data_IF_154780399495
#
_entry.id   IF_154780399495
#
_cell.length_a   1.000
_cell.length_b   1.000
_cell.length_c   1.000
_cell.angle_alpha   90.00
_cell.angle_beta   90.00
_cell.angle_gamma   90.00
#
_symmetry.space_group_name_H-M   'P 1'
#
loop_
_entity.id
_entity.type
_entity.pdbx_description
1 polymer ?
#
# COMPACT_ATOMS: atom_id res chain seq x y z
N UNK A 1 -0.98 -9.09 -37.02
CA UNK A 1 -1.08 -9.63 -35.49
C UNK A 1 0.57 -10.04 -34.72
N UNK A 2 1.32 -10.59 -35.50
CA UNK A 2 2.92 -10.97 -34.93
C UNK A 2 3.60 -9.87 -33.94
N UNK A 3 3.61 -9.06 -35.18
CA UNK A 3 4.90 -7.65 -34.28
C UNK A 3 3.85 -7.18 -33.15
N UNK A 4 2.74 -7.12 -32.74
CA UNK A 4 2.03 -6.62 -31.57
C UNK A 4 2.12 -7.52 -30.30
N UNK A 5 1.96 -8.89 -30.93
CA UNK A 5 2.45 -9.91 -29.81
C UNK A 5 3.81 -10.45 -29.31
N UNK A 6 4.53 -9.91 -30.16
CA UNK A 6 6.25 -9.90 -29.89
C UNK A 6 6.78 -8.40 -28.99
N UNK A 7 5.79 -7.30 -29.31
CA UNK A 7 6.22 -6.22 -28.49
C UNK A 7 5.62 -6.35 -27.14
N UNK A 8 4.34 -6.86 -27.26
CA UNK A 8 3.99 -7.42 -25.75
C UNK A 8 4.61 -8.36 -25.16
N UNK A 9 4.65 -9.24 -25.43
CA UNK A 9 5.93 -10.50 -24.87
C UNK A 9 7.46 -9.31 -24.21
N UNK A 10 7.73 -8.92 -25.12
CA UNK A 10 8.93 -8.01 -24.65
C UNK A 10 8.82 -6.45 -23.41
N UNK A 11 7.56 -6.08 -24.11
CA UNK A 11 6.90 -5.69 -22.57
C UNK A 11 6.88 -6.21 -21.46
N UNK A 12 5.78 -7.57 -21.21
CA UNK A 12 6.03 -8.35 -19.91
C UNK A 12 7.18 -8.89 -19.83
N UNK A 13 7.93 -9.21 -20.30
CA UNK A 13 9.31 -9.59 -20.05
C UNK A 13 9.91 -8.20 -19.18
N UNK A 14 10.13 -7.33 -19.60
CA UNK A 14 10.69 -6.32 -19.47
C UNK A 14 9.74 -5.78 -18.10
N UNK A 15 8.65 -5.30 -17.85
CA UNK A 15 7.86 -5.62 -16.56
C UNK A 15 7.83 -6.38 -15.62
N UNK A 16 8.00 -7.77 -16.04
CA UNK A 16 8.14 -8.77 -15.34
C UNK A 16 9.70 -8.94 -14.23
N UNK A 17 10.64 -8.33 -15.10
CA UNK A 17 11.81 -8.19 -14.32
C UNK A 17 12.33 -6.85 -13.26
N UNK A 18 11.64 -5.86 -14.06
CA UNK A 18 11.97 -4.57 -13.16
C UNK A 18 10.83 -4.80 -11.62
N UNK A 19 10.11 -6.20 -12.08
CA UNK A 19 8.68 -5.97 -10.62
C UNK A 19 9.88 -7.22 -9.95
N UNK A 20 10.28 -7.99 -10.17
CA UNK A 20 11.21 -8.73 -10.10
C UNK A 20 12.24 -8.32 -8.71
N UNK A 21 13.18 -7.42 -9.75
CA UNK A 21 14.18 -6.52 -9.00
C UNK A 21 14.01 -5.88 -7.72
N UNK A 22 12.54 -5.03 -7.95
CA UNK A 22 11.87 -4.06 -7.09
C UNK A 22 11.21 -4.80 -5.52
N UNK A 23 10.98 -6.06 -6.03
CA UNK A 23 10.08 -6.96 -5.32
C UNK A 23 11.29 -7.29 -4.33
N UNK A 24 12.17 -8.07 -4.66
CA UNK A 24 13.29 -8.62 -3.85
C UNK A 24 14.09 -7.01 -3.49
N UNK A 25 14.14 -6.37 -3.48
CA UNK A 25 14.58 -5.16 -2.82
C UNK A 25 13.95 -4.89 -1.80
N UNK A 26 12.54 -4.20 -1.91
CA UNK A 26 11.47 -3.91 -1.20
C UNK A 26 11.58 -4.93 0.22
N UNK A 27 11.44 -6.64 -0.14
CA UNK A 27 11.61 -7.32 0.56
C UNK A 27 12.61 -7.39 1.65
N UNK A 28 13.74 -7.39 1.03
CA UNK A 28 15.01 -6.92 2.01
C UNK A 28 15.05 -5.87 2.79
N UNK A 29 14.54 -4.48 2.22
CA UNK A 29 14.34 -3.31 3.23
C UNK A 29 13.34 -3.39 3.89
N UNK A 30 12.11 -4.21 3.38
CA UNK A 30 11.33 -3.97 5.16
C UNK A 30 11.56 -5.25 5.93
N UNK A 31 12.46 -6.30 5.81
CA UNK A 31 12.73 -7.11 6.37
C UNK A 31 13.63 -6.60 7.28
N UNK A 32 14.74 -5.93 6.82
CA UNK A 32 15.26 -4.79 7.88
C UNK A 32 14.96 -3.95 8.69
N UNK A 33 13.49 -3.41 8.43
CA UNK A 33 12.41 -2.69 8.89
C UNK A 33 12.24 -3.66 10.32
N UNK A 34 11.37 -4.70 9.73
CA UNK A 34 11.01 -5.27 10.88
C UNK A 34 11.77 -5.66 12.26
N UNK A 35 13.02 -6.45 11.48
CA UNK A 35 14.11 -6.57 12.28
C UNK A 35 14.31 -5.29 13.56
N UNK A 36 14.78 -4.31 12.72
CA UNK A 36 15.12 -3.00 13.52
C UNK A 36 14.26 -2.89 14.10
N UNK A 37 12.70 -2.59 14.06
CA UNK A 37 11.21 -2.60 14.91
C UNK A 37 11.16 -3.59 15.91
N UNK A 38 11.12 -4.94 15.43
CA UNK A 38 10.77 -5.96 16.62
C UNK A 38 11.73 -7.12 16.85
N UNK A 39 12.82 -6.69 16.86
CA UNK A 39 14.23 -7.78 16.73
C UNK A 39 14.64 -7.80 18.14
N UNK A 40 13.84 -7.10 19.26
CA UNK A 40 14.27 -6.82 20.50
C UNK A 40 13.09 -7.38 21.70
N UNK A 41 11.87 -7.79 20.27
CA UNK A 41 11.13 -8.81 20.91
C UNK A 41 11.37 -10.04 21.23
N UNK A 42 11.23 -10.37 22.69
CA UNK A 42 11.71 -12.39 22.67
C UNK A 42 10.64 -13.49 22.36
N UNK A 43 9.53 -12.88 21.86
CA UNK A 43 8.42 -13.46 21.27
C UNK A 43 8.36 -13.15 19.78
N UNK A 44 9.64 -12.29 18.72
CA UNK A 44 9.44 -11.85 17.06
C UNK A 44 10.63 -13.03 16.58
N UNK A 45 10.66 -14.28 16.87
CA UNK A 45 11.35 -15.35 15.76
C UNK A 45 11.61 -14.63 14.37
N UNK A 46 12.79 -15.12 14.13
CA UNK A 46 13.40 -14.90 12.46
C UNK A 46 11.84 -15.30 11.63
N UNK A 47 11.37 -16.21 11.89
CA UNK A 47 10.24 -16.35 11.24
C UNK A 47 8.98 -15.69 10.78
N UNK A 48 8.69 -15.03 12.34
CA UNK A 48 7.53 -13.80 12.07
C UNK A 48 8.13 -12.56 11.88
N UNK A 49 9.38 -12.46 11.75
CA UNK A 49 9.87 -11.09 11.13
C UNK A 49 9.76 -11.33 9.44
N UNK A 50 9.92 -12.20 8.95
CA UNK A 50 9.96 -12.72 7.56
C UNK A 50 8.54 -12.79 7.11
N UNK A 51 7.73 -13.40 8.06
CA UNK A 51 6.06 -13.06 7.43
C UNK A 51 5.79 -11.77 7.79
N UNK A 52 6.09 -10.73 8.41
CA UNK A 52 5.43 -9.30 8.61
C UNK A 52 6.13 -8.78 7.47
N UNK A 53 7.53 -8.63 7.23
CA UNK A 53 8.01 -8.47 5.78
C UNK A 53 7.39 -8.65 4.25
N UNK A 54 7.06 -9.75 4.28
CA UNK A 54 5.97 -10.55 3.42
C UNK A 54 4.41 -9.80 2.78
N UNK A 55 4.09 -9.46 4.32
CA UNK A 55 2.96 -8.73 4.27
C UNK A 55 2.89 -7.74 3.99
N UNK A 56 4.10 -6.44 4.59
CA UNK A 56 4.17 -5.00 4.33
C UNK A 56 4.79 -4.98 2.43
N UNK A 57 5.35 -5.34 2.11
CA UNK A 57 5.63 -5.64 0.83
C UNK A 57 4.49 -5.37 -0.30
N UNK A 58 3.60 -5.83 -0.23
CA UNK A 58 2.08 -5.49 -1.19
C UNK A 58 1.73 -4.23 -1.79
N UNK A 59 1.89 -3.83 -0.51
CA UNK A 59 1.92 -2.48 -0.22
C UNK A 59 2.69 -1.37 -0.49
N UNK A 60 3.85 -1.64 -0.68
CA UNK A 60 4.69 -0.82 -1.03
C UNK A 60 5.04 -1.06 -2.53
N UNK A 61 4.77 -2.27 -2.85
CA UNK A 61 5.11 -2.89 -4.33
C UNK A 61 3.74 -1.71 -4.99
N UNK A 62 2.19 -1.77 -4.90
CA UNK A 62 1.38 -1.23 -4.86
C UNK A 62 1.93 0.54 -5.21
N UNK A 63 2.77 1.06 -4.49
CA UNK A 63 2.81 2.27 -4.51
C UNK A 63 3.92 2.71 -5.06
N UNK A 64 5.12 1.84 -5.69
CA UNK A 64 5.79 2.19 -6.65
C UNK A 64 5.18 1.60 -7.99
N UNK A 65 4.12 0.95 -8.18
CA UNK A 65 3.86 0.45 -9.35
C UNK A 65 3.97 1.17 -10.78
N UNK A 66 3.42 2.20 -10.40
CA UNK A 66 4.07 3.59 -11.31
C UNK A 66 5.63 3.98 -12.00
N UNK A 67 6.25 3.43 -10.80
CA UNK A 67 7.60 3.78 -11.61
C UNK A 67 8.12 2.45 -12.28
N UNK A 68 7.81 1.27 -11.70
CA UNK A 68 7.54 -0.07 -12.67
C UNK A 68 7.45 0.13 -13.70
N UNK A 69 6.24 0.66 -13.86
CA UNK A 69 5.65 0.96 -15.84
C UNK A 69 6.61 1.64 -16.06
N UNK A 70 7.33 2.79 -15.90
CA UNK A 70 8.02 3.61 -16.54
C UNK A 70 8.84 3.08 -16.60
N UNK A 71 9.80 2.61 -15.48
CA UNK A 71 11.29 1.79 -16.06
C UNK A 71 11.21 0.56 -16.99
N UNK A 72 9.92 -0.11 -17.02
CA UNK A 72 9.70 -1.48 -17.73
C UNK A 72 9.76 -0.50 -19.52
N UNK A 73 8.62 0.09 -19.31
CA UNK A 73 8.67 0.92 -20.83
C UNK A 73 9.59 1.58 -21.29
N UNK A 74 10.64 2.55 -20.46
CA UNK A 74 11.65 2.81 -20.78
C UNK A 74 13.09 1.53 -21.40
N UNK A 75 12.83 0.81 -20.53
CA UNK A 75 13.94 -0.13 -20.99
C UNK A 75 13.32 -0.81 -21.86
N UNK A 76 11.85 -1.33 -22.19
CA UNK A 76 11.71 -1.97 -23.79
C UNK A 76 12.26 -0.94 -24.73
N UNK A 77 11.66 0.48 -24.77
CA UNK A 77 12.11 1.49 -25.47
C UNK A 77 13.89 1.37 -25.92
N UNK A 78 14.11 1.42 -25.20
CA UNK A 78 16.22 1.26 -25.53
C UNK A 78 16.32 -0.01 -25.54
N UNK A 79 15.31 -1.16 -25.54
CA UNK A 79 15.95 -2.39 -26.07
C UNK A 79 15.76 -2.57 -27.55
N UNK A 80 14.21 -1.97 -28.00
CA UNK A 80 14.25 -1.95 -29.21
C UNK A 80 15.16 -0.97 -30.23
N UNK A 81 15.35 0.29 -29.39
CA UNK A 81 16.03 1.12 -30.35
C UNK A 81 18.01 0.51 -30.44
N UNK A 82 18.63 0.16 -29.29
CA UNK A 82 19.55 -0.41 -29.51
C UNK A 82 19.73 -1.51 -30.27
N UNK A 83 18.96 -2.50 -30.58
CA UNK A 83 18.53 -3.85 -31.54
C UNK A 83 18.20 -3.00 -33.20
N UNK A 84 18.14 -1.95 -33.57
CA UNK A 84 17.56 -0.88 -34.58
C UNK A 84 15.76 -1.71 -34.83
N UNK A 85 14.97 -2.32 -34.36
CA UNK A 85 13.93 -2.88 -34.37
C UNK A 85 13.16 -1.63 -34.98
N UNK A 86 13.12 -0.79 -34.43
CA UNK A 86 12.26 0.52 -34.68
C UNK A 86 12.53 0.81 -35.51
N UNK A 87 13.85 1.06 -35.92
CA UNK A 87 14.26 1.51 -37.50
C UNK A 87 14.06 0.64 -38.55
N UNK A 88 13.69 -0.43 -38.23
CA UNK A 88 13.73 -1.48 -39.40
C UNK A 88 12.02 -1.14 -39.40
N UNK A 89 11.23 -1.81 -38.82
CA UNK A 89 10.05 -0.96 -38.27
C UNK A 89 9.43 -0.26 -38.91
N UNK A 90 10.25 1.00 -38.80
CA UNK A 90 9.65 2.48 -39.46
C UNK A 90 10.02 2.45 -41.33
N UNK A 91 11.00 1.76 -41.29
CA UNK A 91 11.51 1.73 -43.25
C UNK A 91 10.80 0.74 -43.70
N UNK A 92 10.19 0.06 -42.97
CA UNK A 92 8.98 -1.30 -43.82
C UNK A 92 7.52 -0.55 -43.67
N UNK A 93 7.38 1.07 -43.46
CA UNK A 93 6.51 1.76 -43.27
C UNK A 93 5.29 1.44 -42.49
N UNK A 94 5.90 0.93 -40.83
CA UNK A 94 5.04 1.35 -40.00
C UNK A 94 5.48 2.22 -39.20
N UNK A 95 3.78 2.96 -38.53
CA UNK A 95 4.07 3.98 -37.87
C UNK A 95 4.83 3.62 -36.15
N UNK A 96 5.34 4.34 -36.28
CA UNK A 96 6.36 4.30 -35.14
C UNK A 96 5.00 4.39 -33.67
N UNK A 97 4.05 4.98 -34.07
CA UNK A 97 3.02 5.10 -33.22
C UNK A 97 2.08 3.90 -33.10
N UNK A 98 2.04 2.70 -34.03
CA UNK A 98 1.44 1.67 -34.00
C UNK A 98 2.14 0.60 -32.77
N UNK A 99 3.59 0.37 -32.52
CA UNK A 99 4.19 0.18 -31.75
C UNK A 99 4.09 0.25 -30.34
N UNK A 100 3.74 1.43 -29.90
CA UNK A 100 2.61 2.13 -28.74
C UNK A 100 1.86 1.26 -28.50
N UNK A 101 0.93 1.17 -29.47
CA UNK A 101 -0.60 0.86 -28.99
C UNK A 101 -0.38 -0.36 -27.83
N UNK A 102 0.41 -1.67 -28.40
CA UNK A 102 0.57 -2.50 -27.60
C UNK A 102 1.06 -2.52 -26.16
N UNK A 103 1.88 -2.03 -25.89
CA UNK A 103 2.52 -1.21 -24.39
C UNK A 103 1.27 -0.42 -23.50
N UNK A 104 0.34 0.00 -24.28
CA UNK A 104 -0.13 0.93 -23.65
C UNK A 104 -1.55 0.35 -23.13
N UNK A 105 -1.87 -0.32 -24.03
CA UNK A 105 -3.14 -1.48 -24.04
C UNK A 105 -2.57 -2.08 -22.39
N UNK A 106 -1.83 -2.95 -22.87
CA UNK A 106 -0.95 -3.91 -21.44
C UNK A 106 -1.06 -3.05 -20.12
N UNK A 107 -0.17 -1.64 -20.26
CA UNK A 107 -0.23 -1.26 -18.68
C UNK A 107 -1.98 -0.67 -18.46
N UNK A 108 -2.76 -0.73 -19.33
CA UNK A 108 -4.20 -0.18 -18.94
C UNK A 108 -4.58 -1.58 -18.72
N UNK A 109 -4.29 -2.73 -18.87
CA UNK A 109 -4.81 -4.15 -18.33
C UNK A 109 -4.05 -4.45 -17.18
N UNK A 110 -3.09 -3.25 -17.12
CA UNK A 110 -1.92 -4.13 -15.31
C UNK A 110 -2.55 -3.39 -14.38
N UNK A 111 -3.34 -2.09 -14.69
CA UNK A 111 -3.62 -0.67 -13.73
C UNK A 111 -5.02 -1.61 -13.77
N UNK A 112 -6.13 -1.76 -14.45
CA UNK A 112 -7.12 -2.89 -13.73
C UNK A 112 -6.99 -4.07 -12.87
N UNK A 113 -6.18 -4.45 -13.37
CA UNK A 113 -5.56 -5.43 -12.48
C UNK A 113 -5.54 -5.02 -11.35
N UNK A 114 -4.41 -4.00 -11.08
CA UNK A 114 -3.74 -3.42 -9.80
C UNK A 114 -5.24 -3.13 -8.90
N UNK A 115 -6.24 -2.51 -9.38
CA UNK A 115 -6.81 -1.85 -8.84
C UNK A 115 -8.19 -3.13 -8.86
N UNK A 116 -8.52 -4.00 -9.22
CA UNK A 116 -9.42 -5.00 -8.75
C UNK A 116 -9.18 -6.07 -8.17
N UNK A 117 -7.67 -6.65 -8.23
CA UNK A 117 -6.98 -7.68 -7.66
C UNK A 117 -6.09 -7.45 -6.41
N UNK A 118 -4.91 -6.27 -6.95
CA UNK A 118 -4.27 -6.15 -5.58
C UNK A 118 -4.36 -4.77 -4.50
N UNK A 119 -5.23 -3.85 -4.96
CA UNK A 119 -5.85 -3.51 -4.28
C UNK A 119 -6.50 -3.90 -2.85
N UNK A 120 -7.39 -4.87 -2.93
CA UNK A 120 -8.05 -5.90 -2.29
C UNK A 120 -7.30 -6.78 -1.17
N UNK A 121 -6.38 -7.39 -2.09
CA UNK A 121 -4.94 -8.11 -1.35
C UNK A 121 -4.11 -6.84 -0.53
N UNK A 122 -4.09 -6.20 -1.04
CA UNK A 122 -3.11 -5.16 0.15
C UNK A 122 -3.62 -4.41 1.03
N UNK A 123 -5.37 -4.46 1.11
CA UNK A 123 -6.16 -4.43 2.34
C UNK A 123 -5.76 -5.65 3.11
N UNK A 124 -5.71 -7.01 2.36
CA UNK A 124 -5.76 -8.16 3.30
C UNK A 124 -4.94 -8.55 3.96
N UNK A 125 -3.74 -8.37 3.60
CA UNK A 125 -1.98 -8.14 3.97
C UNK A 125 -2.28 -7.18 5.06
N UNK A 126 -2.59 -5.68 5.00
CA UNK A 126 -2.08 -5.02 5.73
C UNK A 126 -3.15 -5.44 7.48
N UNK A 127 -4.09 -5.37 7.39
CA UNK A 127 -5.36 -6.04 7.75
C UNK A 127 -4.15 -7.14 8.77
N UNK A 128 -3.56 -8.34 8.26
CA UNK A 128 -3.22 -9.27 8.78
C UNK A 128 -1.66 -8.55 9.66
N UNK A 129 -0.92 -7.77 9.07
CA UNK A 129 0.44 -7.41 9.51
C UNK A 129 -0.09 -6.65 10.78
N UNK A 130 -1.25 -5.53 10.66
CA UNK A 130 -1.35 -5.13 12.09
C UNK A 130 -1.73 -6.19 13.01
N UNK A 131 -2.48 -6.99 12.88
CA UNK A 131 -3.27 -7.74 13.67
C UNK A 131 -1.99 -8.74 14.02
N UNK A 132 -1.00 -9.55 13.53
CA UNK A 132 0.30 -9.81 14.22
C UNK A 132 1.28 -9.00 14.84
N UNK A 133 1.02 -7.53 14.27
CA UNK A 133 2.00 -6.64 15.05
C UNK A 133 1.17 -6.43 16.97
N UNK A 134 0.31 -6.49 16.59
CA UNK A 134 -0.50 -6.55 18.13
C UNK A 134 -0.10 -7.39 19.20
N UNK A 135 -0.18 -8.38 18.36
CA UNK A 135 0.15 -9.31 18.81
C UNK A 135 1.47 -9.38 20.01
N UNK A 136 2.24 -9.17 19.13
CA UNK A 136 4.02 -9.00 19.53
C UNK A 136 4.12 -8.07 20.97
N UNK A 137 3.81 -6.76 20.16
CA UNK A 137 3.82 -5.99 21.32
C UNK A 137 2.74 -6.18 22.68
N UNK A 138 2.10 -6.98 22.68
CA UNK A 138 1.67 -7.40 24.28
C UNK A 138 0.68 -6.66 24.37
N UNK A 139 -0.45 -5.87 23.69
CA UNK A 139 -1.27 -4.95 23.73
C UNK A 139 -1.95 -5.01 22.62
N UNK A 140 -3.26 -6.11 23.14
CA UNK A 140 -4.37 -6.41 22.50
C UNK A 140 -5.15 -5.34 22.07
N UNK A 141 -4.91 -4.91 20.89
CA UNK A 141 -5.71 -4.07 20.02
C UNK A 141 -5.71 -2.64 20.05
N UNK A 142 -4.21 -1.65 20.25
CA UNK A 142 -4.44 -0.59 20.33
C UNK A 142 -3.70 -0.36 19.18
N UNK A 143 -4.71 0.30 18.23
CA UNK A 143 -4.88 0.90 16.84
C UNK A 143 -4.34 2.21 17.85
N UNK A 144 -2.96 2.36 18.48
CA UNK A 144 -2.48 4.10 18.47
C UNK A 144 -1.74 4.65 17.56
N UNK A 145 -3.30 5.36 16.64
CA UNK A 145 -2.67 6.41 15.53
C UNK A 145 -2.69 7.54 16.27
N UNK A 146 -1.38 7.63 16.47
CA UNK A 146 -0.16 8.54 17.52
C UNK A 146 0.05 8.23 18.59
N UNK A 147 0.73 8.13 19.40
CA UNK A 147 1.31 8.12 20.76
C UNK A 147 0.38 8.92 21.72
N UNK A 148 -0.29 10.00 20.90
CA UNK A 148 -1.25 11.45 21.64
C UNK A 148 -2.11 10.51 21.75
N UNK A 149 -3.16 9.55 21.12
CA UNK A 149 -4.40 9.54 20.87
C UNK A 149 -5.09 9.98 19.98
N UNK A 150 -6.27 10.07 19.53
CA UNK A 150 -6.93 10.51 18.52
C UNK A 150 -8.21 11.01 18.46
N UNK A 151 -8.68 12.16 18.04
CA UNK A 151 -9.58 13.07 18.93
C UNK A 151 -10.46 13.29 17.65
N UNK A 152 -11.87 12.81 17.76
CA UNK A 152 -12.78 12.81 16.58
C UNK A 152 -13.75 14.29 17.44
N UNK A 153 -14.27 14.74 15.94
CA UNK A 153 -15.11 16.20 16.47
C UNK A 153 -16.67 15.10 15.96
N UNK A 154 -17.57 15.32 16.79
CA UNK A 154 -19.17 14.41 16.23
C UNK A 154 -19.96 16.20 16.42
N UNK A 155 -20.74 16.38 15.30
CA UNK A 155 -21.44 17.67 15.25
C UNK A 155 -23.03 17.35 15.60
N UNK A 156 -23.76 17.72 16.22
CA UNK A 156 -25.27 17.10 16.39
C UNK A 156 -25.91 18.60 16.19
N UNK A 157 -27.51 18.53 16.02
CA UNK A 157 -28.37 19.58 16.19
C UNK A 157 -28.14 20.33 17.63
N UNK A 158 -27.78 19.63 18.64
CA UNK A 158 -28.06 19.52 19.94
C UNK A 158 -26.54 19.98 20.26
N UNK A 159 -25.36 20.40 20.03
CA UNK A 159 -23.88 20.80 20.36
C UNK A 159 -22.96 19.56 19.51
N UNK A 160 -22.08 20.25 20.12
CA UNK A 160 -20.89 19.06 19.72
C UNK A 160 -19.98 18.61 20.60
N UNK A 161 -19.54 17.40 20.24
CA UNK A 161 -18.97 16.58 21.21
C UNK A 161 -17.65 16.51 20.88
N UNK A 162 -16.15 16.48 21.49
CA UNK A 162 -15.06 16.08 21.24
C UNK A 162 -14.62 14.92 22.42
N UNK A 163 -14.62 14.10 21.24
CA UNK A 163 -14.07 12.54 21.88
C UNK A 163 -12.63 12.52 21.82
N UNK A 164 -12.00 12.10 22.87
CA UNK A 164 -10.64 11.56 22.48
C UNK A 164 -10.46 10.44 23.24
N UNK A 165 -9.69 9.23 22.28
CA UNK A 165 -9.54 8.26 22.79
C UNK A 165 -7.87 7.88 22.55
N UNK A 166 -7.51 6.91 23.83
CA UNK A 166 -5.71 6.78 23.69
C UNK A 166 -5.59 6.04 23.01
N UNK A 167 -7.00 4.56 22.50
CA UNK A 167 -6.66 3.81 21.41
C UNK A 167 -7.97 3.40 20.90
N UNK A 168 -8.34 2.32 19.97
CA UNK A 168 -9.17 1.68 19.13
C UNK A 168 -8.75 0.61 19.41
N UNK A 169 -10.15 -0.59 19.19
CA UNK A 169 -10.30 -1.63 17.82
C UNK A 169 -10.03 -1.39 16.83
N UNK A 170 -10.23 -2.49 15.72
CA UNK A 170 -9.72 -2.66 14.40
C UNK A 170 -10.74 -2.29 14.03
N UNK A 171 -11.88 -2.37 14.27
CA UNK A 171 -12.99 -2.24 13.26
C UNK A 171 -13.58 -0.62 13.34
N UNK A 172 -13.07 0.21 14.63
CA UNK A 172 -13.46 1.32 15.39
C UNK A 172 -14.65 1.55 16.03
N UNK A 173 -15.17 0.06 16.60
CA UNK A 173 -16.41 0.11 17.50
C UNK A 173 -16.05 -0.18 19.07
N UNK A 174 -14.67 -0.21 19.15
CA UNK A 174 -14.54 -0.07 20.83
C UNK A 174 -13.17 1.16 20.72
N UNK A 175 -13.56 1.47 21.70
CA UNK A 175 -12.63 3.08 22.46
C UNK A 175 -12.27 2.52 23.69
N UNK A 176 -10.88 2.54 23.81
CA UNK A 176 -10.36 2.75 25.12
C UNK A 176 -9.31 4.11 25.82
N UNK A 177 -9.73 4.10 26.77
CA UNK A 177 -9.17 5.53 27.67
C UNK A 177 -10.05 6.88 27.32
N UNK A 178 -11.57 7.07 27.04
CA UNK A 178 -12.24 7.93 26.31
C UNK A 178 -12.49 8.79 27.08
N UNK A 179 -12.52 9.90 26.70
CA UNK A 179 -12.94 10.96 27.17
C UNK A 179 -13.82 11.78 26.19
N UNK A 180 -15.36 12.07 26.62
CA UNK A 180 -15.91 12.68 25.64
C UNK A 180 -16.56 14.38 26.41
N UNK A 181 -15.97 15.40 26.09
CA UNK A 181 -16.28 16.51 26.23
C UNK A 181 -17.74 17.04 25.11
N UNK A 182 -18.77 17.33 26.20
CA UNK A 182 -19.92 18.20 24.96
C UNK A 182 -19.50 19.65 25.38
N UNK A 183 -20.28 20.18 24.04
CA UNK A 183 -20.13 21.54 23.68
C UNK A 183 -22.00 21.92 23.44
N UNK A 184 -22.30 22.92 24.19
CA UNK A 184 -23.29 23.68 23.55
C UNK A 184 -23.60 24.15 22.23
N UNK A 185 -24.48 24.71 21.27
CA UNK A 185 -24.26 25.21 20.24
C UNK A 185 -23.96 26.68 20.71
N UNK A 186 -23.67 27.15 21.64
CA UNK A 186 -22.67 28.67 22.44
C UNK A 186 -21.78 28.69 22.65
N UNK A 187 -20.99 27.13 22.32
CA UNK A 187 -19.72 26.27 22.83
C UNK A 187 -19.34 26.72 23.95
N UNK A 188 -20.24 26.50 25.03
CA UNK A 188 -19.92 26.45 26.74
C UNK A 188 -20.06 24.76 26.47
N UNK A 189 -18.74 24.79 27.18
CA UNK A 189 -18.64 23.21 27.78
C UNK A 189 -19.86 22.91 28.78
N UNK A 190 -20.57 21.51 28.09
CA UNK A 190 -22.04 21.06 28.93
C UNK A 190 -22.05 19.83 29.83
N UNK A 191 -20.75 18.76 29.28
CA UNK A 191 -20.23 17.82 30.13
C UNK A 191 -18.88 17.12 29.72
N UNK A 192 -18.27 16.63 30.84
CA UNK A 192 -17.11 15.69 30.23
C UNK A 192 -17.73 14.34 31.34
N UNK A 193 -17.76 13.03 30.08
CA UNK A 193 -17.75 12.03 30.61
C UNK A 193 -16.44 11.16 30.20
N UNK A 194 -15.75 10.45 31.13
CA UNK A 194 -14.58 9.76 31.32
C UNK A 194 -15.00 8.26 31.64
N UNK A 195 -14.36 7.38 30.35
CA UNK A 195 -14.89 6.15 30.48
C UNK A 195 -13.74 5.25 30.09
N UNK A 196 -13.03 4.07 31.11
CA UNK A 196 -12.09 3.03 30.72
C UNK A 196 -12.38 2.33 29.10
N UNK A 197 -13.33 2.61 28.95
CA UNK A 197 -14.04 2.10 27.77
C UNK A 197 -15.46 1.92 26.86
N UNK A 198 -15.62 2.35 25.63
CA UNK A 198 -16.38 2.62 24.93
C UNK A 198 -17.03 2.16 23.76
#
# INVERSE_FOLDING_TARGET
MTLHLYFARKFLKNFLSVLFILFAILTLTALIEQIRRFGGFDDAGFGTLLVLAFLSVPEDLYKVLPLIMILATVSMVLGLARSSELVVARAAGRPALESLITPVLLAFLIGVFAVAAVNPIVAATQRQHEAQVARLSGASSTLSVTADGFWLRQGSREGQTVIRASSSNLDGTSLFDVTFLGFAPDSKPTYRIEADRA
#
